data_IF_576025848429
#
_entry.id   IF_576025848429
#
_cell.length_a   1.000
_cell.length_b   1.000
_cell.length_c   1.000
_cell.angle_alpha   90.00
_cell.angle_beta   90.00
_cell.angle_gamma   90.00
#
_symmetry.space_group_name_H-M   'P 1'
#
loop_
_entity.id
_entity.type
_entity.pdbx_description
1 polymer ?
#
# COMPACT_ATOMS: atom_id res chain seq x y z
N UNK A 1 7.32 3.81 -41.86
CA UNK A 1 6.79 5.00 -40.41
C UNK A 1 6.01 6.43 -41.16
N UNK A 2 5.81 6.53 -42.86
CA UNK A 2 4.87 7.55 -42.93
C UNK A 2 3.29 7.38 -42.86
N UNK A 3 2.87 6.66 -43.00
CA UNK A 3 1.35 6.01 -43.05
C UNK A 3 1.02 5.88 -41.47
N UNK A 4 1.44 5.32 -40.52
CA UNK A 4 1.56 5.42 -38.95
C UNK A 4 1.46 6.71 -38.69
N UNK A 5 2.64 7.68 -38.96
CA UNK A 5 2.32 9.13 -37.93
C UNK A 5 0.91 9.96 -38.64
N UNK A 6 0.34 9.84 -40.02
CA UNK A 6 -0.46 10.14 -40.92
C UNK A 6 -1.83 9.49 -39.84
N UNK A 7 -1.92 8.29 -39.59
CA UNK A 7 -3.26 7.42 -38.49
C UNK A 7 -3.08 8.36 -37.46
N UNK A 8 -2.13 7.98 -36.77
CA UNK A 8 -1.75 9.19 -35.36
C UNK A 8 -2.40 10.30 -35.48
N UNK A 9 -2.02 11.25 -36.27
CA UNK A 9 -2.26 12.33 -36.03
C UNK A 9 -3.77 13.06 -36.56
N UNK A 10 -4.78 11.66 -37.21
CA UNK A 10 -5.82 11.92 -37.36
C UNK A 10 -6.65 11.57 -36.34
N UNK A 11 -6.10 10.49 -35.44
CA UNK A 11 -6.72 10.44 -34.21
C UNK A 11 -6.81 11.31 -33.18
N UNK A 12 -5.16 11.78 -33.13
CA UNK A 12 -5.59 12.83 -32.03
C UNK A 12 -5.98 13.97 -32.30
N UNK A 13 -6.32 15.28 -33.98
CA UNK A 13 -6.83 15.82 -33.93
C UNK A 13 -8.63 15.24 -33.50
N UNK A 14 -8.92 14.20 -34.15
CA UNK A 14 -10.00 13.69 -33.47
C UNK A 14 -10.78 13.72 -32.39
N UNK A 15 -10.11 13.43 -31.45
CA UNK A 15 -10.18 13.13 -29.89
C UNK A 15 -9.91 14.75 -29.21
N UNK A 16 -9.22 15.73 -30.01
CA UNK A 16 -9.33 17.13 -29.74
C UNK A 16 -10.65 17.59 -30.23
N UNK A 17 -10.94 17.29 -30.97
CA UNK A 17 -12.58 17.88 -31.63
C UNK A 17 -13.79 16.99 -30.91
N UNK A 18 -13.32 16.02 -30.33
CA UNK A 18 -14.88 15.87 -29.57
C UNK A 18 -14.52 15.76 -28.01
N UNK A 19 -15.51 16.76 -27.50
CA UNK A 19 -15.87 17.42 -26.20
C UNK A 19 -15.43 16.02 -24.99
N UNK A 20 -16.88 14.99 -25.75
CA UNK A 20 -16.78 13.90 -24.69
C UNK A 20 -15.62 13.30 -24.49
N UNK A 21 -14.69 12.83 -25.58
CA UNK A 21 -13.77 11.91 -25.64
C UNK A 21 -12.69 12.89 -24.76
N UNK A 22 -12.17 14.00 -24.95
CA UNK A 22 -11.57 14.84 -24.40
C UNK A 22 -11.59 15.08 -22.79
N UNK A 23 -12.86 14.74 -22.49
CA UNK A 23 -13.45 14.97 -21.42
C UNK A 23 -13.01 13.59 -20.14
N UNK A 24 -13.08 12.73 -20.87
CA UNK A 24 -12.74 11.21 -20.25
C UNK A 24 -11.48 10.80 -20.18
N UNK A 25 -10.55 10.92 -21.36
CA UNK A 25 -9.08 11.20 -20.92
C UNK A 25 -8.70 12.39 -19.96
N UNK A 26 -9.51 13.38 -19.98
CA UNK A 26 -8.98 14.38 -18.58
C UNK A 26 -9.33 14.35 -17.54
N UNK A 27 -11.01 13.74 -17.35
CA UNK A 27 -11.35 13.05 -16.05
C UNK A 27 -11.60 12.13 -15.25
N UNK A 28 -11.10 11.02 -15.86
CA UNK A 28 -10.77 9.21 -15.58
C UNK A 28 -9.74 9.41 -14.54
N UNK A 29 -9.08 10.16 -14.98
CA UNK A 29 -7.37 9.79 -14.24
C UNK A 29 -7.47 10.77 -12.49
N UNK A 30 -7.99 12.30 -12.99
CA UNK A 30 -8.41 12.56 -11.58
C UNK A 30 -9.40 12.26 -11.00
N UNK A 31 -10.19 11.15 -11.12
CA UNK A 31 -11.05 10.55 -10.56
C UNK A 31 -10.32 9.46 -9.60
N UNK A 32 -9.31 8.63 -10.78
CA UNK A 32 -8.96 7.72 -10.51
C UNK A 32 -8.05 8.12 -9.65
N UNK A 33 -7.01 9.01 -9.88
CA UNK A 33 -6.02 9.91 -8.49
C UNK A 33 -6.96 9.93 -7.16
N UNK A 34 -8.35 10.58 -7.34
CA UNK A 34 -8.84 10.72 -5.94
C UNK A 34 -9.41 9.71 -5.42
N UNK A 35 -9.81 8.68 -6.54
CA UNK A 35 -10.13 6.76 -5.48
C UNK A 35 -8.99 6.40 -4.77
N UNK A 36 -7.76 6.63 -5.80
CA UNK A 36 -6.70 6.06 -5.20
C UNK A 36 -6.25 7.00 -3.43
N UNK A 37 -6.38 7.79 -3.86
CA UNK A 37 -5.77 9.01 -2.86
C UNK A 37 -6.75 8.66 -1.39
N UNK A 38 -8.01 8.35 -1.73
CA UNK A 38 -8.59 8.18 -0.74
C UNK A 38 -8.42 6.49 -0.29
N UNK A 39 -8.65 5.65 -0.90
CA UNK A 39 -9.00 3.86 -0.88
C UNK A 39 -7.59 3.40 -0.58
N UNK A 40 -6.78 4.52 -0.56
CA UNK A 40 -5.14 3.83 0.27
C UNK A 40 -5.61 4.76 1.16
N UNK A 41 -5.01 3.75 2.24
CA UNK A 41 -5.37 4.08 3.74
C UNK A 41 -3.34 4.16 3.81
N UNK A 42 -3.20 5.37 3.69
CA UNK A 42 -1.44 5.76 4.17
C UNK A 42 -1.76 5.70 5.88
N UNK A 43 -1.93 5.01 6.52
CA UNK A 43 -2.32 4.76 8.00
C UNK A 43 -0.85 3.61 7.63
N UNK A 44 0.46 3.91 7.55
CA UNK A 44 1.41 2.86 7.80
C UNK A 44 1.96 3.13 9.18
N UNK A 45 0.73 3.72 10.05
CA UNK A 45 1.32 3.68 11.62
C UNK A 45 0.61 2.77 12.06
N UNK A 46 0.62 2.19 13.30
CA UNK A 46 -0.28 1.25 14.16
C UNK A 46 -0.12 -0.61 13.01
N UNK A 47 1.04 -0.91 12.74
CA UNK A 47 1.02 -1.76 12.66
C UNK A 47 1.27 -2.93 13.77
N UNK A 48 0.41 -3.48 13.77
CA UNK A 48 0.03 -4.90 14.40
C UNK A 48 0.86 -5.85 14.94
N UNK A 49 2.15 -5.77 15.64
CA UNK A 49 2.98 -6.89 15.63
C UNK A 49 3.16 -7.58 16.57
N UNK A 50 3.03 -8.81 16.23
CA UNK A 50 3.37 -9.99 17.61
C UNK A 50 4.88 -10.73 17.35
N UNK A 51 5.54 -10.75 18.77
CA UNK A 51 6.75 -10.97 19.05
C UNK A 51 7.22 -12.29 19.38
N UNK A 52 7.79 -13.20 18.78
CA UNK A 52 8.30 -14.22 19.18
C UNK A 52 9.86 -14.29 19.43
N UNK A 53 9.80 -14.56 20.68
CA UNK A 53 11.72 -14.00 21.16
C UNK A 53 11.83 -15.03 22.05
N UNK A 54 12.42 -16.87 21.25
CA UNK A 54 13.08 -17.40 21.88
C UNK A 54 14.00 -17.93 22.43
N UNK A 55 15.49 -16.56 22.24
CA UNK A 55 16.61 -16.54 22.80
C UNK A 55 16.47 -15.74 24.20
N UNK A 56 15.75 -14.84 24.19
CA UNK A 56 15.11 -14.17 25.88
C UNK A 56 16.56 -13.48 26.14
N UNK A 57 17.37 -13.19 25.34
CA UNK A 57 18.37 -12.35 25.64
C UNK A 57 18.65 -11.04 25.59
N UNK A 58 19.32 -10.27 26.24
CA UNK A 58 19.33 -8.86 26.32
C UNK A 58 19.44 -8.10 25.10
N UNK A 59 20.42 -8.92 24.25
CA UNK A 59 20.56 -7.91 23.10
C UNK A 59 19.01 -8.36 22.15
N UNK A 60 18.25 -9.18 22.20
CA UNK A 60 17.20 -9.55 21.73
C UNK A 60 15.60 -8.45 21.90
N UNK A 61 15.82 -8.61 22.83
CA UNK A 61 14.89 -7.01 23.99
C UNK A 61 15.44 -5.72 23.55
N UNK A 62 17.02 -5.61 23.22
CA UNK A 62 17.02 -4.32 22.78
C UNK A 62 16.74 -3.75 21.32
N UNK A 63 16.68 -4.99 20.42
CA UNK A 63 15.93 -5.16 19.01
C UNK A 63 14.63 -4.72 19.52
N UNK A 64 14.00 -5.61 19.83
CA UNK A 64 12.59 -5.56 19.88
C UNK A 64 12.09 -4.48 20.47
N UNK A 65 12.71 -3.44 21.28
CA UNK A 65 12.54 -1.87 22.02
C UNK A 65 12.36 -1.56 20.96
N UNK A 66 13.49 -1.21 19.52
CA UNK A 66 13.92 -0.65 18.83
C UNK A 66 12.19 -0.77 18.20
N UNK A 67 11.88 -1.66 17.47
CA UNK A 67 10.31 -1.63 17.05
C UNK A 67 9.25 -0.75 17.91
N UNK A 68 9.30 -1.26 19.06
CA UNK A 68 8.45 -0.14 19.63
C UNK A 68 8.37 1.65 20.44
N UNK A 69 9.38 1.74 20.22
CA UNK A 69 9.65 3.29 19.80
C UNK A 69 9.15 3.78 18.45
N UNK A 70 9.00 3.12 17.60
CA UNK A 70 8.81 3.65 16.05
C UNK A 70 7.29 3.69 16.27
N UNK A 71 7.03 4.98 15.70
CA UNK A 71 5.36 5.24 15.49
C UNK A 71 4.67 4.21 14.21
N UNK A 72 5.54 3.24 13.90
CA UNK A 72 5.16 2.60 12.66
C UNK A 72 4.68 1.44 13.15
N UNK A 73 5.27 0.26 14.62
CA UNK A 73 4.53 -0.85 14.66
C UNK A 73 3.94 -0.61 16.76
N UNK A 74 2.54 -1.32 16.98
CA UNK A 74 2.43 -1.55 17.88
C UNK A 74 2.84 -3.24 17.91
N UNK A 75 3.08 -3.77 19.36
CA UNK A 75 3.53 -4.59 19.71
C UNK A 75 2.66 -5.13 20.25
N UNK A 76 1.85 -5.94 19.98
CA UNK A 76 0.65 -6.74 20.03
C UNK A 76 0.37 -7.20 21.27
N UNK A 77 1.47 -8.66 21.67
CA UNK A 77 2.06 -9.41 22.36
C UNK A 77 3.20 -9.86 22.54
N UNK A 78 3.81 -10.65 22.99
CA UNK A 78 4.79 -11.44 22.98
C UNK A 78 3.87 -13.29 23.35
N UNK A 79 4.59 -13.95 22.28
CA UNK A 79 4.26 -15.76 22.45
C UNK A 79 5.70 -16.88 21.92
N UNK A 80 5.94 -17.59 22.45
CA UNK A 80 7.17 -18.42 22.40
C UNK A 80 7.32 -19.18 21.68
N UNK A 81 5.35 -19.73 21.27
CA UNK A 81 5.53 -20.96 20.86
C UNK A 81 5.12 -20.71 19.06
N UNK A 82 5.94 -20.92 17.92
CA UNK A 82 6.31 -20.49 16.74
C UNK A 82 4.23 -20.59 15.85
N UNK A 83 4.08 -22.58 16.08
CA UNK A 83 2.54 -22.59 16.03
C UNK A 83 1.29 -21.67 16.37
N UNK A 84 1.74 -21.03 17.47
CA UNK A 84 0.48 -20.50 17.92
C UNK A 84 0.92 -18.73 17.23
N UNK A 85 1.43 -18.42 16.47
CA UNK A 85 1.94 -17.12 15.87
C UNK A 85 1.20 -16.71 14.14
N UNK A 86 0.67 -18.17 13.61
CA UNK A 86 -0.52 -18.03 12.65
C UNK A 86 -1.91 -18.29 13.29
N UNK A 87 -2.08 -18.00 14.48
CA UNK A 87 -3.57 -18.22 15.00
C UNK A 87 -3.72 -16.68 15.17
N UNK A 88 -2.94 -15.85 15.61
CA UNK A 88 -3.00 -14.48 15.36
C UNK A 88 -3.00 -13.55 14.28
N UNK A 89 -2.49 -14.08 13.38
CA UNK A 89 -2.58 -14.05 12.03
C UNK A 89 -4.15 -13.93 11.53
N UNK A 90 -4.47 -14.91 11.57
CA UNK A 90 -5.61 -15.72 11.47
C UNK A 90 -7.05 -14.80 12.10
N UNK A 91 -6.59 -14.37 13.35
CA UNK A 91 -7.85 -13.84 14.23
C UNK A 91 -7.51 -12.10 13.75
N UNK A 92 -6.80 -11.68 13.07
CA UNK A 92 -6.25 -9.81 12.60
C UNK A 92 -5.75 -9.47 14.17
N UNK A 93 -4.98 -10.21 14.77
CA UNK A 93 -4.27 -9.39 15.94
C UNK A 93 -2.84 -8.79 15.81
N UNK A 94 -2.33 -9.40 14.54
CA UNK A 94 -1.31 -9.31 14.12
C UNK A 94 -1.52 -8.80 12.62
#
# INVERSE_FOLDING_TARGET
MKQLWALIKKEFLQIRRDPRTLGIVLFAPVVMLLLYGYAINFDIHHIAIIVCDQDGSQESREFIKGFSSSEYFDVSGYDLNPEHLIGYLDAGKA
#
